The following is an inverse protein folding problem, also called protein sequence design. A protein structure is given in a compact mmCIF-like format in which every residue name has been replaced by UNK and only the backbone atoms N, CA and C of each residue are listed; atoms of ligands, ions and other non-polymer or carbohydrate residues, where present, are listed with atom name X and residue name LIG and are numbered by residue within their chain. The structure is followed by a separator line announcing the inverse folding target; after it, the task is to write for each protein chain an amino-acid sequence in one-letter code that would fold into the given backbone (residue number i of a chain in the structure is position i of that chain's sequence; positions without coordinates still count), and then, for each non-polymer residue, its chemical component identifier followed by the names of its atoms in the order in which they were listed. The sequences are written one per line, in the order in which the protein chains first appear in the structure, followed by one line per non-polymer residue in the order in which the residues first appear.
data_IF_327999214205
#
_entry.id   IF_327999214205
#
_cell.length_a   1.000
_cell.length_b   1.000
_cell.length_c   1.000
_cell.angle_alpha   90.00
_cell.angle_beta   90.00
_cell.angle_gamma   90.00
#
_symmetry.space_group_name_H-M   'P 1'
#
loop_
_entity.id
_entity.type
_entity.pdbx_description
1 polymer ?
#
# COMPACT_ATOMS: atom_id res chain seq x y z
N UNK A 1 -7.53 9.50 -6.18
CA UNK A 1 -6.72 9.17 -7.38
C UNK A 1 -7.02 10.02 -8.91
N UNK A 2 -5.79 10.31 -8.80
CA UNK A 2 -5.96 11.18 -10.70
C UNK A 2 -4.89 10.49 -11.03
N UNK A 3 -5.45 10.31 -12.67
CA UNK A 3 -4.74 10.01 -13.35
C UNK A 3 -4.37 10.78 -14.98
N UNK A 4 -2.90 10.99 -15.31
CA UNK A 4 -2.89 11.64 -16.29
C UNK A 4 -2.25 10.20 -17.35
N UNK A 5 -3.06 10.14 -18.00
CA UNK A 5 -3.18 8.75 -19.08
C UNK A 5 -2.49 9.19 -19.97
N UNK A 6 -1.39 8.31 -21.30
CA UNK A 6 -1.24 8.38 -22.32
C UNK A 6 -2.01 7.20 -23.01
N UNK A 7 -2.91 7.36 -24.35
CA UNK A 7 -3.34 6.33 -24.85
C UNK A 7 -5.08 5.10 -24.23
N UNK A 8 -5.25 6.46 -23.11
CA UNK A 8 -6.54 5.33 -22.50
C UNK A 8 -7.13 4.67 -22.38
N UNK A 9 -7.46 4.27 -24.16
CA UNK A 9 -8.32 3.23 -24.46
C UNK A 9 -7.06 1.76 -24.41
N UNK A 10 -5.76 1.69 -23.98
CA UNK A 10 -5.08 0.72 -23.65
C UNK A 10 -5.26 -0.20 -22.38
N UNK A 11 -5.42 1.14 -21.23
CA UNK A 11 -5.14 0.68 -19.90
C UNK A 11 -6.71 0.19 -19.21
N UNK A 12 -6.68 -0.63 -18.46
CA UNK A 12 -7.86 -1.23 -17.66
C UNK A 12 -7.27 -0.76 -16.10
N UNK A 13 -8.53 -0.30 -15.21
CA UNK A 13 -7.86 0.01 -14.03
C UNK A 13 -8.71 -0.72 -13.04
N UNK A 14 -8.45 -1.74 -12.05
CA UNK A 14 -8.83 -2.69 -11.70
C UNK A 14 -8.99 -2.06 -10.06
N UNK A 15 -9.93 -1.59 -9.36
CA UNK A 15 -10.01 -0.91 -8.49
C UNK A 15 -10.89 -1.95 -7.22
N UNK A 16 -10.13 -2.51 -6.03
CA UNK A 16 -11.06 -3.06 -4.99
C UNK A 16 -11.08 -2.27 -4.03
N UNK A 17 -12.36 -1.67 -3.47
CA UNK A 17 -12.89 -1.59 -2.40
C UNK A 17 -13.81 -1.95 -1.62
N UNK A 18 -14.25 -2.01 -0.43
CA UNK A 18 -14.80 -2.04 0.41
C UNK A 18 -16.39 -1.75 0.09
N UNK A 19 -17.23 -2.46 0.32
CA UNK A 19 -18.90 -2.58 0.51
C UNK A 19 -19.08 -0.89 0.51
N UNK A 20 -18.84 -0.52 1.29
CA UNK A 20 -19.03 1.01 2.42
C UNK A 20 -19.17 1.84 0.89
N UNK A 21 -17.52 1.69 -0.05
CA UNK A 21 -17.16 2.35 -0.77
C UNK A 21 -17.50 1.97 -2.30
N UNK A 22 -17.99 0.87 -2.45
CA UNK A 22 -18.39 0.16 -3.50
C UNK A 22 -19.64 1.03 -4.60
N UNK A 23 -20.27 1.84 -4.01
CA UNK A 23 -21.31 2.13 -4.76
C UNK A 23 -20.82 3.61 -5.21
N UNK A 24 -20.26 4.83 -4.29
CA UNK A 24 -19.40 5.36 -4.20
C UNK A 24 -18.79 5.50 -5.65
N UNK A 25 -17.66 4.93 -5.41
CA UNK A 25 -16.21 4.31 -6.26
C UNK A 25 -16.93 4.34 -7.93
N UNK A 26 -17.97 3.62 -8.25
CA UNK A 26 -18.59 3.44 -8.93
C UNK A 26 -19.49 4.45 -9.85
N UNK A 27 -20.06 5.01 -9.00
CA UNK A 27 -20.82 6.51 -9.53
C UNK A 27 -19.74 7.67 -9.79
N UNK A 28 -18.65 7.70 -9.12
CA UNK A 28 -17.72 8.59 -9.35
C UNK A 28 -17.13 7.98 -10.76
N UNK A 29 -16.52 6.83 -10.90
CA UNK A 29 -15.60 6.82 -12.44
C UNK A 29 -16.42 6.57 -12.94
N UNK A 30 -17.70 6.92 -13.24
CA UNK A 30 -19.18 6.93 -14.26
C UNK A 30 -18.76 8.67 -14.39
N UNK A 31 -19.02 8.87 -13.84
CA UNK A 31 -19.18 10.37 -14.29
C UNK A 31 -17.49 11.22 -14.18
N UNK A 32 -16.58 10.53 -14.08
CA UNK A 32 -15.33 10.88 -13.96
C UNK A 32 -14.27 10.01 -15.02
N UNK A 33 -14.32 9.72 -16.05
CA UNK A 33 -14.02 8.78 -16.60
C UNK A 33 -12.38 8.94 -16.80
N UNK A 34 -11.48 7.99 -16.73
CA UNK A 34 -10.40 9.03 -17.06
C UNK A 34 -9.80 8.90 -18.16
N UNK A 35 -10.45 9.43 -19.34
CA UNK A 35 -10.46 9.30 -20.73
C UNK A 35 -11.24 8.20 -20.98
N UNK A 36 -11.05 7.14 -22.05
CA UNK A 36 -11.48 5.74 -22.66
C UNK A 36 -10.73 4.79 -21.86
N UNK A 37 -10.29 5.37 -20.96
CA UNK A 37 -9.96 3.73 -20.07
C UNK A 37 -11.09 3.14 -19.52
N UNK A 38 -10.76 1.58 -19.65
CA UNK A 38 -11.95 0.82 -19.02
C UNK A 38 -11.73 0.55 -17.23
N UNK A 39 -13.07 0.62 -16.83
CA UNK A 39 -12.58 1.25 -15.44
C UNK A 39 -13.46 -0.22 -14.74
N UNK A 40 -12.93 -1.16 -13.65
CA UNK A 40 -13.45 -2.45 -13.03
C UNK A 40 -13.60 -1.95 -11.76
N UNK A 41 -14.74 -1.89 -11.07
CA UNK A 41 -14.45 -1.31 -9.34
C UNK A 41 -15.30 -2.79 -9.12
N UNK A 42 -14.24 -3.86 -8.13
CA UNK A 42 -14.87 -5.02 -7.32
C UNK A 42 -15.22 -4.82 -6.17
N UNK A 43 -15.87 -5.27 -5.04
CA UNK A 43 -15.81 -5.23 -3.82
C UNK A 43 -15.50 -6.54 -3.36
N UNK A 44 -14.37 -5.90 -2.75
CA UNK A 44 -13.34 -7.10 -1.40
C UNK A 44 -14.45 -8.26 -0.83
N UNK A 45 -15.61 -8.04 -0.55
CA UNK A 45 -16.76 -8.77 0.28
C UNK A 45 -17.09 -10.18 -0.85
N UNK A 46 -16.89 -9.99 -2.17
CA UNK A 46 -17.75 -11.13 -3.23
C UNK A 46 -16.62 -11.51 -3.15
N UNK A 47 -14.80 -11.82 -3.08
CA UNK A 47 -13.95 -12.70 -3.02
C UNK A 47 -13.95 -13.93 -2.20
N UNK A 48 -14.79 -14.73 -2.67
CA UNK A 48 -14.81 -15.93 -1.61
C UNK A 48 -13.97 -16.99 -1.04
N UNK A 49 -13.15 -16.60 -1.82
CA UNK A 49 -11.46 -17.42 -1.26
C UNK A 49 -10.90 -16.55 -0.11
N UNK A 50 -11.15 -15.38 -0.01
CA UNK A 50 -10.50 -14.23 1.39
C UNK A 50 -11.84 -14.94 2.29
N UNK A 51 -11.00 -15.50 3.08
CA UNK A 51 -11.89 -16.47 4.59
C UNK A 51 -10.83 -16.71 5.19
N UNK A 52 -11.03 -16.99 6.71
CA UNK A 52 -9.96 -17.37 7.45
C UNK A 52 -9.43 -18.45 7.64
N UNK A 53 -10.11 -19.40 6.87
CA UNK A 53 -9.64 -21.13 6.50
C UNK A 53 -8.19 -20.87 5.57
N UNK A 54 -8.16 -19.87 4.69
CA UNK A 54 -7.08 -19.50 3.59
C UNK A 54 -6.00 -18.30 4.04
N UNK A 55 -6.81 -17.38 4.34
CA UNK A 55 -5.91 -15.93 4.87
C UNK A 55 -5.54 -15.86 6.23
N UNK A 56 -4.15 -16.12 6.48
CA UNK A 56 -3.44 -16.14 8.25
C UNK A 56 -3.89 -14.83 8.60
N UNK A 57 -4.08 -13.81 8.40
CA UNK A 57 -4.34 -12.42 8.95
C UNK A 57 -5.77 -12.31 9.36
N UNK A 58 -6.65 -13.11 8.04
CA UNK A 58 -8.73 -12.93 8.53
C UNK A 58 -8.05 -14.19 9.92
N UNK A 59 -7.81 -15.06 9.75
CA UNK A 59 -8.17 -15.93 10.90
C UNK A 59 -7.37 -15.44 12.43
N UNK A 60 -6.17 -14.63 12.20
CA UNK A 60 -5.67 -14.31 13.56
C UNK A 60 -6.94 -12.77 13.89
N UNK A 61 -7.08 -12.18 13.46
CA UNK A 61 -8.20 -11.20 13.15
C UNK A 61 -9.79 -11.67 13.85
N UNK A 62 -10.12 -12.49 13.74
CA UNK A 62 -11.16 -13.37 14.36
C UNK A 62 -10.99 -13.98 15.60
N UNK A 63 -9.85 -14.27 15.77
CA UNK A 63 -9.16 -15.01 17.20
C UNK A 63 -10.16 -14.00 18.70
N UNK A 64 -10.23 -14.43 19.38
CA UNK A 64 -11.01 -14.38 20.87
C UNK A 64 -9.63 -12.96 21.58
N UNK A 65 -8.46 -13.64 20.88
CA UNK A 65 -6.94 -13.01 21.62
C UNK A 65 -7.17 -11.85 20.92
N UNK A 66 -6.87 -11.81 19.39
CA UNK A 66 -7.10 -10.24 18.58
C UNK A 66 -8.40 -9.32 19.14
N UNK A 67 -9.82 -10.23 19.18
CA UNK A 67 -11.06 -9.47 19.42
C UNK A 67 -10.91 -8.48 20.99
N UNK A 68 -9.93 -9.68 21.86
CA UNK A 68 -9.67 -9.11 23.24
C UNK A 68 -8.88 -7.74 23.21
N UNK A 69 -7.57 -7.95 22.64
CA UNK A 69 -6.59 -7.06 22.21
C UNK A 69 -7.08 -5.95 21.58
N UNK A 70 -8.05 -5.78 20.42
CA UNK A 70 -8.50 -4.84 20.23
C UNK A 70 -9.97 -4.21 20.95
N UNK A 71 -10.94 -4.95 21.09
CA UNK A 71 -12.15 -4.67 21.47
C UNK A 71 -12.33 -4.72 23.37
N UNK A 72 -11.27 -4.97 23.78
CA UNK A 72 -11.60 -4.58 25.86
C UNK A 72 -11.48 -3.36 25.64
N UNK A 73 -12.86 -2.62 25.74
CA UNK A 73 -12.38 -1.39 26.86
C UNK A 73 -12.07 -2.12 27.96
N UNK A 74 -10.69 -0.75 28.48
CA UNK A 74 -10.34 -1.10 30.02
C UNK A 74 -10.75 0.18 30.75
N UNK A 75 -11.59 -0.05 31.78
CA UNK A 75 -11.59 0.44 32.76
C UNK A 75 -10.47 1.27 33.02
N UNK A 76 -10.82 2.55 33.56
CA UNK A 76 -9.10 3.46 33.53
C UNK A 76 -8.14 3.08 34.87
N UNK A 77 -7.48 2.06 34.91
CA UNK A 77 -6.54 2.06 36.18
C UNK A 77 -4.90 2.06 35.98
N UNK A 78 -4.55 3.22 35.38
CA UNK A 78 -3.29 3.68 35.60
C UNK A 78 -2.78 4.56 34.46
N UNK A 79 -2.87 5.57 34.75
CA UNK A 79 -2.41 7.07 33.91
C UNK A 79 -0.81 6.48 33.19
N UNK A 80 -0.15 5.88 33.15
CA UNK A 80 1.45 5.90 33.23
C UNK A 80 2.17 4.27 32.06
N UNK A 81 1.16 3.69 31.39
CA UNK A 81 1.74 3.06 30.59
C UNK A 81 0.93 3.35 28.98
N UNK A 82 -0.40 3.66 28.68
CA UNK A 82 -1.16 3.80 28.10
C UNK A 82 -0.70 4.77 26.90
N UNK A 83 -0.34 5.67 26.59
CA UNK A 83 -0.10 6.43 25.12
C UNK A 83 0.66 5.44 24.08
N UNK A 84 1.63 4.26 24.21
CA UNK A 84 2.21 3.80 23.00
C UNK A 84 1.44 2.97 22.31
N UNK A 85 0.70 1.97 23.06
CA UNK A 85 -0.90 1.32 23.10
C UNK A 85 -1.68 2.03 21.55
N UNK A 86 -2.28 3.55 21.51
CA UNK A 86 -3.20 4.00 21.09
C UNK A 86 -2.72 4.25 19.25
N UNK A 87 -1.41 3.90 19.15
CA UNK A 87 -1.32 3.83 17.49
C UNK A 87 -1.69 1.90 16.59
N UNK A 88 -1.65 1.77 18.08
CA UNK A 88 -2.51 0.03 17.67
C UNK A 88 -3.92 -0.35 17.43
N UNK A 89 -4.78 0.46 17.77
CA UNK A 89 -5.82 0.42 17.68
C UNK A 89 -6.83 1.00 16.21
N UNK A 90 -5.58 1.52 15.55
CA UNK A 90 -5.97 2.14 14.40
C UNK A 90 -6.61 1.33 13.53
N UNK A 91 -7.89 1.01 13.10
CA UNK A 91 -8.44 0.23 11.82
C UNK A 91 -7.55 -0.10 10.55
N UNK A 92 -7.20 0.79 10.04
CA UNK A 92 -6.21 0.91 8.58
C UNK A 92 -5.35 -0.20 8.64
N UNK A 93 -4.72 -0.44 9.85
CA UNK A 93 -3.41 -1.48 9.83
C UNK A 93 -4.24 -2.92 9.82
N UNK A 94 -5.39 -2.91 10.20
CA UNK A 94 -6.70 -4.20 9.83
C UNK A 94 -7.44 -4.35 9.51
N UNK A 95 -6.94 -3.56 8.15
CA UNK A 95 -8.01 -3.29 6.88
C UNK A 95 -7.15 -4.98 5.81
N UNK A 96 -8.19 -5.20 5.32
CA UNK A 96 -7.83 -6.75 4.24
C UNK A 96 -7.75 -5.88 3.15
N UNK A 97 -8.21 -5.17 2.84
CA UNK A 97 -7.40 -4.17 1.75
C UNK A 97 -6.11 -4.33 1.51
N UNK A 98 -5.24 -3.56 2.59
CA UNK A 98 -3.93 -3.41 2.61
C UNK A 98 -3.49 -4.59 2.46
N UNK A 99 -3.75 -5.77 2.81
CA UNK A 99 -3.56 -7.34 2.42
C UNK A 99 -3.71 -7.97 1.07
N UNK A 100 -4.99 -7.37 0.30
CA UNK A 100 -4.87 -7.83 -0.84
C UNK A 100 -3.78 -8.02 -1.87
N UNK A 101 -2.72 -7.11 -1.45
CA UNK A 101 -1.65 -6.66 -2.00
C UNK A 101 -1.11 -7.85 -2.28
N UNK A 102 -1.01 -8.95 -1.42
CA UNK A 102 -0.38 -10.48 -1.21
C UNK A 102 -1.56 -11.48 -1.69
N UNK A 103 -2.39 -11.37 -2.37
CA UNK A 103 -3.21 -12.12 -3.03
C UNK A 103 -3.25 -12.26 -4.20
N UNK A 104 -2.58 -11.07 -5.14
CA UNK A 104 -2.54 -10.49 -6.73
C UNK A 104 -3.17 -11.67 -7.54
N UNK A 105 -2.48 -12.74 -7.21
CA UNK A 105 -2.78 -14.16 -8.05
C UNK A 105 -4.37 -14.67 -8.12
N UNK A 106 -4.25 -14.30 -6.90
CA UNK A 106 -5.67 -15.38 -6.55
C UNK A 106 -7.26 -13.76 -6.72
N UNK A 107 -6.70 -12.56 -7.28
CA UNK A 107 -7.72 -11.33 -7.43
C UNK A 107 -7.36 -11.58 -8.63
N UNK A 108 -6.63 -11.88 -9.69
CA UNK A 108 -6.41 -11.48 -10.88
C UNK A 108 -5.59 -12.72 -11.56
N UNK A 109 -6.14 -14.42 -11.48
CA UNK A 109 -5.47 -15.57 -11.67
C UNK A 109 -5.16 -15.40 -13.19
N UNK A 110 -5.53 -14.17 -13.95
CA UNK A 110 -5.26 -14.52 -15.49
C UNK A 110 -4.52 -14.01 -16.31
N UNK A 111 -4.15 -12.88 -15.26
CA UNK A 111 -2.87 -11.56 -15.21
C UNK A 111 -1.69 -12.08 -15.20
N UNK A 112 -0.67 -11.92 -16.32
CA UNK A 112 0.84 -12.21 -16.35
C UNK A 112 1.63 -11.37 -15.34
N UNK A 113 1.13 -9.74 -15.46
CA UNK A 113 1.74 -8.58 -15.01
C UNK A 113 0.95 -7.77 -14.02
N UNK A 114 0.88 -6.84 -13.02
CA UNK A 114 -0.01 -5.74 -12.42
C UNK A 114 0.97 -4.77 -12.16
N UNK A 115 0.75 -3.77 -12.46
CA UNK A 115 1.01 -2.00 -11.52
C UNK A 115 0.40 -1.99 -10.83
N UNK A 116 0.88 -1.99 -9.76
CA UNK A 116 0.39 -1.82 -8.36
C UNK A 116 0.18 -0.33 -8.16
N UNK A 117 -0.79 0.58 -7.83
CA UNK A 117 -0.62 1.90 -7.26
C UNK A 117 -1.73 1.69 -5.97
N UNK A 118 -1.31 2.51 -5.22
CA UNK A 118 -2.09 2.92 -3.90
C UNK A 118 -2.93 4.03 -3.98
N UNK A 119 -4.43 3.97 -2.98
CA UNK A 119 -4.96 5.33 -3.08
C UNK A 119 -4.74 6.71 -2.88
N UNK A 120 -3.29 6.73 -2.43
CA UNK A 120 -2.83 7.61 -2.00
C UNK A 120 -1.67 8.29 -2.47
N UNK A 121 -1.70 8.47 -4.04
CA UNK A 121 -0.67 8.64 -4.74
C UNK A 121 -1.29 9.32 -6.14
N UNK A 122 -0.24 10.58 -6.66
CA UNK A 122 -0.63 10.94 -7.90
C UNK A 122 0.66 10.72 -9.01
N UNK A 123 0.00 10.36 -10.31
CA UNK A 123 0.76 9.85 -11.30
C UNK A 123 0.96 11.12 -12.25
N UNK A 124 2.47 11.40 -11.96
CA UNK A 124 2.37 13.00 -12.74
C UNK A 124 3.23 12.89 -14.08
N UNK A 125 3.56 11.60 -14.58
CA UNK A 125 3.96 10.90 -15.87
C UNK A 125 3.43 9.83 -16.22
N UNK A 126 3.69 9.48 -17.85
CA UNK A 126 3.10 7.96 -18.30
C UNK A 126 4.03 7.23 -17.80
N UNK A 127 3.35 5.98 -17.31
CA UNK A 127 3.76 4.48 -16.66
C UNK A 127 3.86 3.65 -17.69
N UNK A 128 3.47 3.90 -18.54
CA UNK A 128 3.83 2.77 -19.93
C UNK A 128 4.74 2.09 -20.01
N UNK A 129 6.04 2.57 -19.60
CA UNK A 129 7.02 1.75 -20.28
C UNK A 129 7.53 1.02 -19.03
N UNK A 130 6.86 0.84 -17.70
CA UNK A 130 7.13 0.24 -16.47
C UNK A 130 6.23 -1.12 -16.97
N UNK A 131 5.66 -1.70 -17.72
CA UNK A 131 5.41 -2.65 -18.11
C UNK A 131 6.39 -3.15 -19.43
N UNK A 132 7.14 -2.60 -19.67
CA UNK A 132 8.59 -3.18 -20.48
C UNK A 132 10.07 -3.46 -19.88
N UNK A 133 9.58 -3.35 -18.50
CA UNK A 133 10.97 -3.23 -17.59
C UNK A 133 11.07 -4.82 -17.08
N UNK A 134 12.40 -5.14 -17.46
CA UNK A 134 12.99 -6.98 -17.41
C UNK A 134 13.18 -6.64 -15.75
N UNK A 135 12.43 -7.49 -15.11
CA UNK A 135 12.54 -7.40 -13.81
C UNK A 135 13.69 -9.00 -13.12
N UNK A 136 14.47 -9.53 -14.50
CA UNK A 136 15.73 -10.17 -14.47
C UNK A 136 15.04 -11.26 -13.69
N UNK A 137 14.08 -12.25 -13.62
CA UNK A 137 13.46 -13.07 -13.07
C UNK A 137 12.93 -12.93 -11.75
N UNK A 138 12.75 -11.83 -11.19
CA UNK A 138 12.37 -11.05 -9.65
C UNK A 138 10.74 -11.20 -9.84
N UNK A 139 10.25 -11.34 -8.72
CA UNK A 139 8.60 -11.06 -8.62
C UNK A 139 7.95 -9.35 -8.46
N UNK A 140 9.14 -8.48 -7.91
CA UNK A 140 8.15 -7.47 -7.88
C UNK A 140 9.80 -6.21 -8.63
N UNK A 141 9.29 -5.45 -9.28
CA UNK A 141 9.59 -3.89 -9.10
C UNK A 141 9.38 -3.14 -8.26
N UNK A 142 9.96 -2.41 -7.63
CA UNK A 142 10.07 -1.22 -6.89
C UNK A 142 11.36 -0.19 -6.59
N UNK A 143 10.65 0.96 -6.43
CA UNK A 143 11.89 1.62 -6.06
C UNK A 143 12.17 1.21 -4.31
N UNK A 144 13.59 1.40 -4.13
CA UNK A 144 14.67 1.23 -2.92
C UNK A 144 14.41 2.70 -2.19
N UNK A 145 13.98 2.51 -1.41
CA UNK A 145 13.88 3.62 -0.09
C UNK A 145 15.04 3.96 1.24
N UNK A 146 16.32 2.78 0.87
CA UNK A 146 17.68 3.28 1.56
C UNK A 146 18.34 4.63 1.38
N UNK A 147 18.66 5.49 1.95
CA UNK A 147 19.57 6.90 1.36
C UNK A 147 19.69 7.27 3.14
N UNK A 148 19.82 8.42 3.30
CA UNK A 148 20.06 9.28 4.31
C UNK A 148 19.34 8.96 5.47
N UNK A 149 18.32 9.12 5.13
CA UNK A 149 17.16 8.42 6.31
C UNK A 149 16.68 6.97 7.18
N UNK A 150 17.80 6.16 6.71
CA UNK A 150 18.33 4.67 6.85
C UNK A 150 16.64 3.54 6.82
N UNK A 151 16.26 3.58 5.47
CA UNK A 151 14.45 2.95 6.03
C UNK A 151 15.64 1.50 5.09
N UNK A 152 16.06 0.43 6.14
CA UNK A 152 16.99 -0.92 6.25
C UNK A 152 15.97 -1.96 7.01
N UNK A 153 16.24 -2.90 6.73
CA UNK A 153 15.35 -4.15 7.41
C UNK A 153 15.48 -3.82 8.91
N UNK A 154 16.54 -3.13 9.31
CA UNK A 154 16.87 -3.49 11.41
C UNK A 154 15.53 -2.53 11.65
N UNK A 155 15.14 -1.27 10.92
CA UNK A 155 13.90 -0.76 11.39
C UNK A 155 12.56 -1.45 11.47
N UNK A 156 12.49 -2.27 10.11
CA UNK A 156 11.23 -2.94 10.27
C UNK A 156 11.12 -4.30 10.82
N UNK A 157 12.36 -4.92 11.01
CA UNK A 157 12.22 -6.49 11.91
C UNK A 157 13.14 -6.80 13.00
N UNK A 158 12.85 -7.33 13.92
CA UNK A 158 13.73 -7.67 15.05
C UNK A 158 14.51 -8.78 15.22
N UNK A 159 15.45 -8.51 14.70
CA UNK A 159 16.78 -8.58 14.19
C UNK A 159 17.42 -9.96 15.57
N UNK A 160 16.73 -9.20 17.14
CA UNK A 160 16.73 -10.49 18.23
C UNK A 160 16.32 -11.30 17.97
N UNK A 161 15.38 -11.37 17.47
CA UNK A 161 14.58 -12.93 16.84
C UNK A 161 15.31 -13.76 16.28
N UNK A 162 15.85 -15.13 16.65
CA UNK A 162 16.59 -15.82 15.62
C UNK A 162 16.07 -16.43 14.46
N UNK A 163 14.93 -16.64 14.16
CA UNK A 163 14.06 -16.43 12.70
C UNK A 163 14.53 -15.29 12.23
N UNK A 164 14.30 -14.47 12.25
CA UNK A 164 14.85 -12.80 11.13
C UNK A 164 16.76 -12.74 11.11
N UNK A 165 17.28 -13.09 11.73
CA UNK A 165 18.46 -13.17 12.00
C UNK A 165 18.94 -14.12 10.94
N UNK A 166 18.26 -15.25 10.76
CA UNK A 166 18.90 -16.41 10.28
C UNK A 166 18.37 -16.21 8.57
N UNK A 167 17.51 -15.30 8.62
CA UNK A 167 16.57 -15.55 6.86
C UNK A 167 17.15 -14.26 6.78
N UNK A 168 17.70 -13.32 7.19
CA UNK A 168 17.46 -11.95 6.38
C UNK A 168 18.58 -10.83 6.63
N UNK A 169 19.18 -10.38 6.20
CA UNK A 169 20.14 -9.39 5.81
C UNK A 169 20.16 -7.37 6.94
N UNK A 170 20.24 -7.72 8.28
CA UNK A 170 19.91 -6.15 8.89
C UNK A 170 20.21 -5.01 8.02
N UNK A 171 21.30 -5.02 6.66
CA UNK A 171 21.56 -3.89 6.14
C UNK A 171 20.84 -3.88 4.64
N UNK A 172 19.92 -5.02 4.45
CA UNK A 172 18.87 -5.50 3.16
C UNK A 172 18.20 -3.69 3.32
N UNK A 173 18.23 -3.06 2.05
CA UNK A 173 17.99 -2.01 1.39
C UNK A 173 16.03 -2.42 1.49
N UNK A 174 15.31 -1.31 2.15
CA UNK A 174 13.88 -1.69 2.29
C UNK A 174 13.16 -1.15 0.92
N UNK A 175 12.15 -1.20 0.53
CA UNK A 175 11.26 -0.78 -0.39
C UNK A 175 10.13 -0.37 0.30
N UNK A 176 9.01 0.38 -0.35
CA UNK A 176 7.88 0.73 -0.25
C UNK A 176 6.72 0.60 -1.33
N UNK A 177 5.79 -0.05 -0.82
CA UNK A 177 4.54 0.03 -1.91
C UNK A 177 3.99 1.18 -1.87
N UNK A 178 3.15 1.64 -3.16
CA UNK A 178 2.54 2.73 -3.48
C UNK A 178 2.50 3.03 -4.94
N UNK A 179 3.74 2.25 -5.60
CA UNK A 179 3.90 2.10 -7.26
C UNK A 179 5.04 0.82 -7.44
N UNK A 180 3.83 0.06 -7.58
CA UNK A 180 5.10 -1.31 -7.59
C UNK A 180 5.05 -1.94 -9.55
N UNK A 181 5.74 -3.15 -9.50
CA UNK A 181 5.19 -4.00 -10.59
C UNK A 181 5.58 -5.16 -10.51
N UNK A 182 4.55 -5.94 -10.92
CA UNK A 182 4.59 -7.36 -9.91
C UNK A 182 4.42 -8.32 -11.20
N UNK A 183 4.95 -9.40 -11.73
CA UNK A 183 5.30 -10.50 -12.07
C UNK A 183 4.32 -11.80 -11.78
N UNK A 184 3.55 -12.07 -12.24
CA UNK A 184 2.27 -12.88 -11.51
C UNK A 184 2.76 -13.95 -11.85
N UNK A 185 3.35 -14.23 -13.09
CA UNK A 185 3.68 -16.01 -13.47
C UNK A 185 5.30 -16.42 -12.54
N UNK A 186 5.87 -15.48 -12.35
CA UNK A 186 6.83 -15.52 -11.16
C UNK A 186 6.58 -15.66 -10.10
N UNK A 187 5.06 -14.90 -9.80
CA UNK A 187 4.83 -14.87 -8.60
C UNK A 187 4.26 -16.70 -7.99
N UNK A 188 3.24 -16.75 -8.70
CA UNK A 188 2.50 -18.06 -8.99
C UNK A 188 3.62 -19.09 -8.88
N UNK A 189 5.05 -18.93 -9.71
CA UNK A 189 5.94 -20.38 -9.82
C UNK A 189 6.78 -20.62 -8.25
N UNK A 190 6.49 -19.25 -7.57
CA UNK A 190 7.68 -19.06 -6.66
C UNK A 190 6.70 -19.27 -4.87
N UNK A 191 5.51 -19.38 -5.11
CA UNK A 191 4.41 -19.57 -4.18
C UNK A 191 4.50 -18.20 -3.13
N UNK A 192 4.62 -17.11 -3.47
CA UNK A 192 4.83 -16.06 -2.42
C UNK A 192 3.31 -15.68 -2.01
N UNK A 193 2.43 -16.22 -2.31
CA UNK A 193 1.11 -15.84 -1.10
C UNK A 193 1.28 -17.01 -0.33
N UNK A 194 1.98 -17.77 -0.79
CA UNK A 194 2.51 -18.70 0.74
C UNK A 194 3.65 -18.68 1.82
N UNK A 195 4.51 -17.74 0.67
CA UNK A 195 5.46 -17.30 1.19
C UNK A 195 4.99 -16.52 2.54
N UNK A 196 4.38 -15.44 2.14
CA UNK A 196 3.43 -14.34 2.76
C UNK A 196 2.82 -14.77 3.94
N UNK A 197 1.95 -16.51 3.94
CA UNK A 197 1.10 -16.78 4.51
C UNK A 197 2.52 -17.47 6.38
N UNK A 198 3.21 -18.65 5.44
CA UNK A 198 4.55 -18.27 6.29
C UNK A 198 4.74 -17.49 7.07
N UNK A 199 5.17 -16.44 6.87
CA UNK A 199 5.59 -15.32 8.01
C UNK A 199 4.42 -14.75 8.43
N UNK A 200 2.92 -14.84 7.90
CA UNK A 200 2.19 -14.33 8.85
C UNK A 200 1.68 -15.16 10.23
N UNK A 201 1.97 -17.23 9.82
CA UNK A 201 1.45 -17.35 11.06
C UNK A 201 2.64 -17.62 11.74
N UNK A 202 3.83 -17.30 11.36
CA UNK A 202 5.29 -17.33 12.33
C UNK A 202 5.19 -15.71 13.46
N UNK A 203 4.22 -14.99 12.79
CA UNK A 203 4.18 -13.30 13.35
C UNK A 203 2.55 -13.51 14.12
N UNK A 204 2.15 -14.36 14.65
CA UNK A 204 0.95 -14.34 15.29
C UNK A 204 1.14 -13.72 16.49
N UNK A 205 2.18 -13.88 17.59
CA UNK A 205 2.55 -13.38 18.24
C UNK A 205 2.96 -12.03 18.57
N UNK A 206 3.33 -11.58 17.16
CA UNK A 206 3.69 -10.02 16.89
C UNK A 206 5.73 -9.52 17.30
N UNK A 207 5.82 -10.81 17.64
CA UNK A 207 7.60 -10.78 18.29
C UNK A 207 8.96 -10.30 16.62
N UNK A 208 8.63 -11.21 15.66
CA UNK A 208 9.13 -10.77 14.40
C UNK A 208 9.08 -9.45 13.79
N UNK A 209 7.37 -8.84 14.20
CA UNK A 209 7.39 -7.55 13.57
C UNK A 209 6.13 -7.03 14.02
N UNK A 210 5.78 -5.66 14.32
CA UNK A 210 4.88 -4.96 15.25
C UNK A 210 3.57 -5.40 14.27
N UNK A 211 3.68 -3.85 13.42
CA UNK A 211 2.28 -3.48 12.50
C UNK A 211 2.92 -3.05 11.34
N UNK A 212 1.38 -3.15 10.21
CA UNK A 212 1.61 -2.84 8.80
C UNK A 212 1.56 -4.17 8.00
N UNK A 213 1.80 -3.31 6.49
CA UNK A 213 2.15 -4.91 5.44
C UNK A 213 2.75 -4.37 5.12
N UNK A 214 4.13 -3.59 5.31
CA UNK A 214 5.53 -3.02 4.63
C UNK A 214 6.39 -4.19 5.65
N UNK A 215 6.63 -4.52 6.56
CA UNK A 215 7.52 -5.36 7.46
C UNK A 215 7.26 -6.95 6.55
N UNK A 216 5.70 -7.62 6.40
CA UNK A 216 5.78 -8.56 5.86
C UNK A 216 5.93 -8.62 4.35
N UNK A 217 5.85 -7.66 3.65
CA UNK A 217 6.24 -7.42 2.07
C UNK A 217 8.18 -7.53 1.81
N UNK A 218 8.66 -6.76 2.72
CA UNK A 218 10.28 -6.74 2.50
C UNK A 218 10.18 -8.49 3.02
N UNK A 219 9.98 -9.60 3.94
CA UNK A 219 9.94 -10.38 4.19
C UNK A 219 9.90 -11.42 2.72
N UNK A 220 8.68 -11.24 2.49
CA UNK A 220 8.07 -12.06 1.82
C UNK A 220 8.51 -12.34 0.27
N UNK A 221 8.99 -10.48 0.09
CA UNK A 221 9.99 -10.65 -1.61
C UNK A 221 11.35 -10.39 -0.97
N UNK A 222 11.73 -11.09 0.18
CA UNK A 222 13.56 -10.65 -0.25
C UNK A 222 14.57 -11.46 -0.82
N UNK A 223 15.14 -10.61 -1.82
CA UNK A 223 15.76 -11.29 -2.89
C UNK A 223 15.32 -11.31 -4.08
N UNK A 224 13.74 -10.92 -4.09
CA UNK A 224 12.73 -11.00 -5.36
C UNK A 224 12.54 -9.90 -5.46
N UNK A 225 12.92 -8.71 -5.20
CA UNK A 225 12.95 -7.62 -5.93
C UNK A 225 13.93 -7.01 -6.95
N UNK A 226 13.58 -6.27 -8.04
CA UNK A 226 14.42 -5.64 -8.91
C UNK A 226 14.14 -3.89 -8.57
N UNK A 227 15.63 -3.26 -7.92
CA UNK A 227 15.42 -2.03 -7.81
C UNK A 227 14.85 -1.39 -9.20
N UNK A 228 13.94 -0.68 -8.92
CA UNK A 228 13.63 0.44 -10.03
C UNK A 228 14.38 2.01 -10.05
N UNK A 229 14.49 2.72 -10.75
CA UNK A 229 15.04 4.29 -10.75
C UNK A 229 14.16 4.75 -10.09
N UNK A 230 14.94 6.00 -9.59
CA UNK A 230 14.48 6.69 -8.65
C UNK A 230 13.62 7.67 -8.69
N UNK A 231 13.41 7.86 -10.34
CA UNK A 231 12.40 8.85 -10.69
C UNK A 231 11.04 8.34 -10.68
N UNK A 232 10.92 6.74 -10.65
CA UNK A 232 9.61 6.20 -10.68
C UNK A 232 8.96 6.85 -9.65
N UNK A 233 8.80 6.53 -8.58
CA UNK A 233 8.03 6.92 -7.07
C UNK A 233 8.76 7.34 -6.23
N UNK A 234 8.48 8.83 -5.48
CA UNK A 234 8.94 9.19 -4.52
C UNK A 234 7.91 9.23 -3.40
N UNK A 235 8.25 8.74 -1.97
CA UNK A 235 7.41 8.68 -1.24
C UNK A 235 7.73 9.94 0.41
N UNK A 236 7.02 9.60 0.96
CA UNK A 236 7.11 10.95 2.00
C UNK A 236 6.32 11.92 2.65
N UNK A 237 5.28 12.41 1.30
CA UNK A 237 4.62 13.68 1.21
C UNK A 237 3.72 13.76 2.32
N UNK A 238 3.25 13.14 3.06
CA UNK A 238 2.52 12.92 3.86
C UNK A 238 3.20 12.66 5.47
N UNK A 239 4.33 12.87 5.37
CA UNK A 239 5.33 13.13 6.91
C UNK A 239 6.70 13.45 6.84
N UNK A 240 7.28 13.34 5.48
CA UNK A 240 8.70 13.98 5.75
C UNK A 240 8.93 15.28 4.86
N UNK A 241 9.46 16.25 5.73
CA UNK A 241 9.36 18.01 5.25
C UNK A 241 10.45 18.29 4.44
N UNK A 242 11.17 17.43 4.52
CA UNK A 242 12.43 17.73 3.31
C UNK A 242 13.14 17.17 2.57
N UNK A 243 11.79 16.60 1.76
CA UNK A 243 11.57 16.05 0.16
C UNK A 243 12.38 17.49 -0.79
N UNK A 244 13.17 16.84 -1.34
CA UNK A 244 13.66 17.99 -2.84
C UNK A 244 12.50 18.30 -3.43
N UNK A 245 12.50 19.38 -4.07
CA UNK A 245 11.16 19.78 -4.73
C UNK A 245 11.83 19.10 -6.17
N UNK A 246 12.90 19.27 -6.61
CA UNK A 246 13.48 18.54 -8.35
C UNK A 246 13.28 16.77 -7.84
N UNK A 247 13.26 16.20 -6.85
CA UNK A 247 12.94 14.82 -6.73
C UNK A 247 11.39 14.84 -6.78
N UNK A 248 10.55 15.39 -6.35
CA UNK A 248 8.70 15.37 -6.39
C UNK A 248 8.40 16.16 -7.76
N UNK A 249 9.27 16.65 -8.65
CA UNK A 249 9.05 17.44 -9.92
C UNK A 249 9.79 16.03 -10.87
N UNK A 250 10.85 16.03 -10.88
CA UNK A 250 11.41 14.26 -11.36
C UNK A 250 10.86 13.33 -11.19
N UNK A 251 9.89 13.05 -10.57
CA UNK A 251 8.66 11.80 -10.03
C UNK A 251 7.96 11.61 -10.81
N UNK A 252 7.92 10.02 -11.54
CA UNK A 252 6.59 10.03 -11.99
C UNK A 252 5.31 9.83 -11.33
N UNK A 253 5.89 8.95 -10.29
CA UNK A 253 4.31 9.00 -9.28
C UNK A 253 5.07 9.42 -7.80
N UNK A 254 4.12 10.48 -6.71
CA UNK A 254 4.19 11.00 -5.38
C UNK A 254 2.90 10.20 -4.94
N UNK A 255 3.99 9.76 -3.40
CA UNK A 255 3.31 9.50 -2.61
C UNK A 255 2.84 10.15 -1.32
N UNK A 256 1.71 10.27 -1.11
CA UNK A 256 1.02 11.42 0.33
C UNK A 256 1.53 9.73 1.48
N UNK A 257 2.20 8.92 1.37
CA UNK A 257 2.14 7.93 2.61
C UNK A 257 2.35 8.95 3.96
N UNK A 258 1.96 7.83 5.15
CA UNK A 258 2.22 9.20 6.27
C UNK A 258 0.39 9.47 6.86
N UNK A 259 0.57 10.27 7.44
CA UNK A 259 -1.04 10.65 8.55
C UNK A 259 -0.88 11.93 7.86
N UNK A 260 -0.14 12.87 7.28
CA UNK A 260 -0.68 14.52 6.95
C UNK A 260 -0.96 14.20 5.43
N UNK A 261 -2.10 13.66 5.12
CA UNK A 261 -2.55 13.65 3.90
C UNK A 261 -3.39 15.15 3.27
N UNK A 262 -3.14 15.03 2.20
CA UNK A 262 -3.21 16.47 1.47
C UNK A 262 -4.78 16.76 1.40
N UNK A 263 -5.87 16.08 1.49
CA UNK A 263 -7.20 16.28 2.05
C UNK A 263 -7.74 16.53 3.13
N UNK A 264 -6.37 16.66 4.39
CA UNK A 264 -6.82 16.97 5.94
C UNK A 264 -6.49 17.91 6.30
N UNK A 265 -6.95 18.68 7.76
CA UNK A 265 -6.47 20.06 7.77
C UNK A 265 -5.42 20.32 8.45
N UNK A 266 -4.27 18.27 8.75
CA UNK A 266 -2.63 17.97 9.38
C UNK A 266 -1.97 17.88 8.43
N UNK A 267 -2.58 18.49 6.49
CA UNK A 267 -1.95 18.36 5.76
C UNK A 267 -0.28 19.29 5.43
N UNK A 268 0.70 18.47 5.34
CA UNK A 268 1.98 19.08 5.06
C UNK A 268 1.51 20.59 4.36
N UNK A 269 1.18 21.26 4.20
CA UNK A 269 0.90 22.82 3.21
C UNK A 269 1.72 22.85 1.93
N UNK A 270 3.16 22.99 2.25
CA UNK A 270 4.37 22.43 1.21
C UNK A 270 4.10 21.40 0.12
N UNK A 271 3.08 21.12 0.44
CA UNK A 271 2.78 19.07 -0.59
C UNK A 271 1.83 19.29 -1.10
N UNK A 272 0.72 20.40 -0.10
CA UNK A 272 -0.77 20.11 -1.01
C UNK A 272 -0.99 20.64 -2.01
N UNK A 273 -0.36 21.62 -2.66
CA UNK A 273 -0.46 21.67 -4.11
C UNK A 273 -0.42 21.21 -5.51
N UNK A 274 0.60 20.04 -5.09
CA UNK A 274 0.86 18.47 -5.81
C UNK A 274 -0.28 17.48 -5.75
N UNK A 275 -1.44 17.76 -5.40
CA UNK A 275 -3.02 16.93 -5.44
C UNK A 275 -3.87 17.70 -5.56
N UNK A 276 -3.98 19.28 -4.93
CA UNK A 276 -5.73 20.00 -5.34
C UNK A 276 -5.27 20.54 -6.38
N UNK A 277 -4.20 20.62 -7.52
CA UNK A 277 -4.22 21.05 -9.05
C UNK A 277 -5.13 19.98 -9.47
N UNK A 278 -5.61 18.86 -9.17
CA UNK A 278 -6.09 18.02 -9.79
C UNK A 278 -7.46 17.20 -9.23
N UNK A 279 -7.55 18.43 -7.63
CA UNK A 279 -9.50 18.75 -7.75
C UNK A 279 -10.40 19.88 -8.37
N UNK A 280 -10.91 18.81 -9.10
CA UNK A 280 -12.18 19.77 -9.67
C UNK A 280 -13.09 20.39 -8.84
N UNK A 281 -12.50 21.65 -8.22
CA UNK A 281 -13.74 22.10 -7.49
C UNK A 281 -15.01 22.93 -7.88
N UNK A 282 -15.44 23.05 -9.18
CA UNK A 282 -16.29 23.50 -9.53
C UNK A 282 -17.31 21.68 -9.75
N UNK A 283 -16.91 20.96 -9.75
CA UNK A 283 -17.59 19.58 -9.54
C UNK A 283 -18.96 19.49 -8.76
N UNK A 284 -19.94 19.70 -8.68
CA UNK A 284 -21.01 19.65 -8.30
C UNK A 284 -21.16 18.70 -6.63
N UNK A 285 -20.51 17.78 -6.51
CA UNK A 285 -20.11 16.84 -4.87
C UNK A 285 -19.09 17.99 -4.61
N UNK A 286 -18.22 18.68 -4.97
CA UNK A 286 -17.18 18.81 -4.19
C UNK A 286 -17.55 20.27 -3.67
N UNK A 287 -18.30 20.85 -4.65
CA UNK A 287 -18.81 22.04 -4.00
C UNK A 287 -19.33 21.98 -2.81
N UNK A 288 -20.01 20.78 -2.73
CA UNK A 288 -21.31 20.37 -1.17
C UNK A 288 -20.16 20.69 -0.56
N UNK A 289 -18.93 20.00 -0.46
CA UNK A 289 -18.00 19.38 0.69
C UNK A 289 -17.36 20.48 1.34
N UNK A 290 -17.52 22.13 0.63
CA UNK A 290 -17.46 23.30 1.20
C UNK A 290 -15.67 23.10 1.18
N UNK A 291 -14.80 22.53 0.32
CA UNK A 291 -13.51 22.50 0.23
C UNK A 291 -12.42 23.70 0.08
N UNK A 292 -11.68 24.98 1.00
CA UNK A 292 -11.30 25.49 0.53
C UNK A 292 -10.55 25.68 -0.47
N UNK A 293 -10.12 26.45 -1.29
CA UNK A 293 -8.99 26.57 -1.63
C UNK A 293 -7.61 26.71 -1.21
#
# INVERSE_FOLDING_TARGET
MWFLLQEPGKHVFHLVTDKLNFGAMNMWFLLNPPGNATIHVENVDDFKWLNSSYCPVLRQLESAAMKEYYFKADHPTTLSAGSSNLKYRNPKYLSMLNHLRFYLPEVYPKLDKILFLDDDIVVQKDLTALWSVDLKGNVNGAVETCGESFHRFDKYLNFSNPHIARNFDPNACGWAYGMNVFDLKEWKKKDITGIYHKWQNMNEDRVLWKLGTLPPGLLTFYKLTHPLDKSWHVLGLGYNPSIDHSEIQNAAVVHYNGNMKPWLELAMTKYRPYWTKYIKYDHPYVRGCKLSE
#
